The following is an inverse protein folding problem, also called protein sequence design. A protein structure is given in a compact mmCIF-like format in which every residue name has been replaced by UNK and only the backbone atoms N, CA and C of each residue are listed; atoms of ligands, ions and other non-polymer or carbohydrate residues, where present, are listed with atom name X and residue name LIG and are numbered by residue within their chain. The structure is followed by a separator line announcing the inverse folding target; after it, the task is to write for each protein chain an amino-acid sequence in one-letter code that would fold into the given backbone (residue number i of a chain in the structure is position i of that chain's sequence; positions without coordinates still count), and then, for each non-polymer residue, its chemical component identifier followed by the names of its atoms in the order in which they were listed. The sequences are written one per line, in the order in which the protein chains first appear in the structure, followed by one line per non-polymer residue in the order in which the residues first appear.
data_IF_410340226865
#
_entry.id   IF_410340226865
#
_cell.length_a   1.000
_cell.length_b   1.000
_cell.length_c   1.000
_cell.angle_alpha   90.00
_cell.angle_beta   90.00
_cell.angle_gamma   90.00
#
_symmetry.space_group_name_H-M   'P 1'
#
loop_
_entity.id
_entity.type
_entity.pdbx_description
1 polymer ?
#
# COMPACT_ATOMS: atom_id res chain seq x y z
N UNK A 1 18.90 0.58 -12.67
CA UNK A 1 17.26 0.52 -13.28
C UNK A 1 15.85 0.78 -11.88
N UNK A 2 16.33 -0.39 -11.25
CA UNK A 2 15.59 0.35 -9.19
C UNK A 2 15.84 1.31 -8.67
N UNK A 3 16.44 2.73 -9.30
CA UNK A 3 16.53 3.48 -8.83
C UNK A 3 15.10 4.45 -9.17
N UNK A 4 15.31 4.38 -10.35
CA UNK A 4 14.56 5.49 -11.19
C UNK A 4 12.75 5.09 -10.35
N UNK A 5 12.29 3.56 -10.01
CA UNK A 5 10.54 3.51 -9.66
C UNK A 5 10.51 3.94 -8.25
N UNK A 6 11.50 4.08 -7.63
CA UNK A 6 12.00 4.43 -6.22
C UNK A 6 11.44 6.29 -6.00
N UNK A 7 12.48 7.17 -6.84
CA UNK A 7 12.49 7.74 -7.53
C UNK A 7 11.29 8.34 -7.54
N UNK A 8 10.72 7.98 -8.52
CA UNK A 8 9.00 7.83 -9.29
C UNK A 8 7.76 8.14 -7.94
N UNK A 9 8.43 7.11 -7.28
CA UNK A 9 7.10 6.72 -6.00
C UNK A 9 7.54 7.76 -4.80
N UNK A 10 9.04 8.04 -4.93
CA UNK A 10 8.74 9.42 -3.81
C UNK A 10 8.80 10.83 -4.05
N UNK A 11 8.41 10.90 -5.60
CA UNK A 11 8.16 12.52 -6.32
C UNK A 11 6.38 12.65 -5.91
N UNK A 12 5.75 11.07 -6.42
CA UNK A 12 4.75 10.87 -6.12
C UNK A 12 4.14 11.06 -4.53
N UNK A 13 4.63 10.69 -3.72
CA UNK A 13 4.45 10.62 -2.30
C UNK A 13 4.28 12.37 -1.98
N UNK A 14 5.38 12.77 -2.16
CA UNK A 14 6.07 14.48 -2.25
C UNK A 14 4.42 15.20 -2.41
N UNK A 15 4.19 14.88 -3.93
CA UNK A 15 3.27 15.79 -4.04
C UNK A 15 1.78 15.62 -3.44
N UNK A 16 2.08 14.01 -3.23
CA UNK A 16 0.76 13.98 -2.49
C UNK A 16 0.38 14.18 -1.29
N UNK A 17 1.44 14.51 -0.11
CA UNK A 17 1.45 15.03 1.09
C UNK A 17 1.26 16.40 1.00
N UNK A 18 1.89 16.96 -0.36
CA UNK A 18 2.02 18.63 -0.49
C UNK A 18 0.62 18.77 -0.89
N UNK A 19 -0.11 18.19 -1.33
CA UNK A 19 -2.00 18.34 -2.34
C UNK A 19 -2.78 18.31 -1.07
N UNK A 20 -2.77 17.11 -0.06
CA UNK A 20 -3.64 17.26 1.16
C UNK A 20 -2.82 18.07 2.07
N UNK A 21 -2.11 18.47 2.44
CA UNK A 21 -1.63 19.88 3.12
C UNK A 21 -1.94 20.94 2.69
N UNK A 22 -2.06 21.50 1.51
CA UNK A 22 -2.49 22.42 0.83
C UNK A 22 -4.38 22.25 1.10
N UNK A 23 -4.43 21.46 0.54
CA UNK A 23 -6.39 21.14 0.84
C UNK A 23 -6.86 21.46 2.04
N UNK A 24 -5.97 20.94 3.05
CA UNK A 24 -6.14 21.29 4.44
C UNK A 24 -5.83 22.81 4.98
N UNK A 25 -5.39 24.01 4.25
CA UNK A 25 -5.38 25.07 4.18
C UNK A 25 -4.20 25.32 5.05
N UNK A 26 -2.97 24.37 5.22
CA UNK A 26 -2.37 23.88 6.20
C UNK A 26 -0.81 24.45 5.49
N UNK A 27 0.14 25.55 6.37
CA UNK A 27 1.53 26.09 5.92
C UNK A 27 2.14 24.80 6.22
N UNK A 28 3.29 25.03 5.29
CA UNK A 28 4.50 23.79 5.96
C UNK A 28 5.03 23.95 7.36
N UNK A 29 4.80 24.83 7.85
CA UNK A 29 5.34 25.29 9.39
C UNK A 29 4.42 24.85 10.16
N UNK A 30 2.88 24.69 9.32
CA UNK A 30 1.88 24.74 10.52
C UNK A 30 2.00 22.68 10.78
N UNK A 31 1.95 22.01 9.77
CA UNK A 31 2.47 20.78 9.46
C UNK A 31 4.05 20.48 10.30
N UNK A 32 4.99 21.06 10.19
CA UNK A 32 6.29 20.90 10.89
C UNK A 32 5.98 20.93 12.27
N UNK A 33 4.85 21.86 13.36
CA UNK A 33 4.94 21.91 14.45
C UNK A 33 4.05 20.64 14.87
N UNK A 34 2.86 20.54 13.86
CA UNK A 34 1.98 19.33 14.53
C UNK A 34 2.68 17.89 14.27
N UNK A 35 3.88 17.80 13.39
CA UNK A 35 4.55 15.92 13.34
C UNK A 35 5.42 16.39 14.07
N UNK A 36 6.00 17.26 15.09
CA UNK A 36 7.26 17.33 15.24
C UNK A 36 8.52 17.16 14.22
N UNK A 37 8.27 17.16 13.27
CA UNK A 37 9.28 17.20 12.05
C UNK A 37 9.64 18.82 11.71
N UNK A 38 11.19 18.82 11.32
CA UNK A 38 12.34 20.18 11.15
C UNK A 38 10.85 20.24 9.66
N UNK A 39 10.72 21.95 9.58
CA UNK A 39 10.20 22.53 8.21
C UNK A 39 11.02 21.91 7.10
N UNK A 40 12.93 22.20 6.78
CA UNK A 40 13.36 22.21 6.11
C UNK A 40 13.55 20.57 5.70
N UNK A 41 13.41 19.61 6.50
CA UNK A 41 12.39 18.12 5.92
C UNK A 41 12.17 17.92 5.78
N UNK A 42 10.45 18.27 5.83
CA UNK A 42 9.22 18.13 5.08
C UNK A 42 9.28 18.61 3.85
N UNK A 43 9.79 19.66 3.74
CA UNK A 43 10.60 20.64 2.24
C UNK A 43 10.80 19.77 1.52
N UNK A 44 11.90 19.19 1.93
CA UNK A 44 12.44 17.46 1.20
C UNK A 44 11.52 16.61 0.97
N UNK A 45 10.80 16.07 1.55
CA UNK A 45 9.64 15.08 1.97
C UNK A 45 8.68 15.38 0.53
N UNK A 46 7.93 16.25 0.90
CA UNK A 46 7.11 16.93 -0.85
C UNK A 46 7.83 17.56 -2.07
N UNK A 47 8.96 17.59 -1.89
CA UNK A 47 9.95 17.58 -3.39
C UNK A 47 10.62 16.21 -3.50
N UNK A 48 10.01 14.97 -2.95
CA UNK A 48 10.67 13.56 -3.31
C UNK A 48 12.23 13.55 -2.85
N UNK A 49 12.90 14.63 -2.74
CA UNK A 49 14.14 14.50 -2.66
C UNK A 49 14.68 13.85 -1.43
N UNK A 50 13.71 13.16 -0.17
CA UNK A 50 14.66 12.24 0.62
C UNK A 50 13.06 11.40 0.96
N UNK A 51 13.86 9.73 1.38
CA UNK A 51 12.92 9.14 1.95
C UNK A 51 12.61 9.21 3.35
N UNK A 52 11.20 9.48 3.66
CA UNK A 52 10.84 9.54 4.99
C UNK A 52 10.46 8.22 5.96
N UNK A 53 11.08 8.21 7.14
CA UNK A 53 10.80 6.73 8.05
C UNK A 53 9.19 6.26 7.86
N UNK A 54 8.69 5.15 8.49
CA UNK A 54 7.48 5.09 8.51
C UNK A 54 7.20 6.00 10.28
N UNK A 55 7.83 5.97 10.86
CA UNK A 55 7.27 6.90 12.00
C UNK A 55 6.84 8.52 11.90
N UNK A 56 7.84 8.94 10.79
CA UNK A 56 7.29 10.04 9.63
C UNK A 56 6.15 10.31 9.20
N UNK A 57 6.14 9.38 8.13
CA UNK A 57 4.89 9.22 7.68
C UNK A 57 3.45 8.54 8.69
N UNK A 58 3.45 8.50 9.29
CA UNK A 58 2.62 8.02 10.40
C UNK A 58 2.30 9.60 11.29
N UNK A 59 3.28 10.30 11.41
CA UNK A 59 3.11 11.85 12.06
C UNK A 59 2.67 12.29 10.64
N UNK A 60 2.76 12.72 9.74
CA UNK A 60 2.34 13.41 8.60
C UNK A 60 1.04 12.49 8.80
N UNK A 61 0.43 11.69 8.81
CA UNK A 61 -0.75 10.77 8.29
C UNK A 61 -1.85 11.25 9.66
N UNK A 62 -1.33 11.29 10.66
CA UNK A 62 -2.35 11.79 11.68
C UNK A 62 -2.32 13.61 11.68
N UNK A 63 -1.40 14.38 11.47
CA UNK A 63 -1.48 15.94 10.79
C UNK A 63 -2.38 16.31 10.25
N UNK A 64 -2.80 15.26 9.11
CA UNK A 64 -3.40 15.88 8.19
C UNK A 64 -4.70 14.78 7.73
N UNK A 65 -4.99 13.82 9.16
CA UNK A 65 -6.44 13.22 9.34
C UNK A 65 -6.64 12.06 7.95
N UNK A 66 -5.36 11.62 8.01
CA UNK A 66 -5.33 10.45 6.83
C UNK A 66 -5.10 9.05 7.53
N UNK A 67 -5.38 7.95 6.46
CA UNK A 67 -4.68 6.92 7.62
C UNK A 67 -3.65 6.81 7.25
N UNK A 68 -2.41 5.78 8.33
CA UNK A 68 -1.14 5.56 7.98
C UNK A 68 -0.96 4.74 6.41
N UNK A 69 -1.86 3.80 6.37
CA UNK A 69 -1.89 2.88 5.46
C UNK A 69 -1.59 3.70 3.90
N UNK A 70 -2.62 4.72 4.26
CA UNK A 70 -2.90 5.61 2.58
C UNK A 70 -1.42 6.14 2.55
N UNK A 71 -0.75 6.92 3.27
CA UNK A 71 1.09 7.05 3.22
C UNK A 71 2.00 6.17 2.75
N UNK A 72 2.20 5.16 3.61
CA UNK A 72 2.60 4.01 3.19
C UNK A 72 2.54 3.03 1.82
N UNK A 73 1.41 3.55 1.34
CA UNK A 73 1.07 2.38 -0.04
C UNK A 73 1.24 3.58 -1.23
N UNK A 74 1.44 4.93 -0.60
CA UNK A 74 1.80 6.34 -1.77
C UNK A 74 3.84 6.13 -1.54
N UNK A 75 4.01 5.47 -0.60
CA UNK A 75 5.39 5.29 -0.70
C UNK A 75 5.68 4.02 -1.48
N UNK A 76 4.95 3.44 -1.90
CA UNK A 76 5.62 2.11 -2.49
C UNK A 76 5.77 0.95 -1.39
N UNK A 77 5.40 1.26 0.26
CA UNK A 77 5.60 0.28 1.15
C UNK A 77 4.42 -0.41 1.70
N UNK A 78 3.63 -0.40 1.02
CA UNK A 78 2.45 -1.54 1.48
C UNK A 78 2.86 -3.07 1.16
N UNK A 79 3.46 -2.76 -0.63
CA UNK A 79 3.57 -3.67 -0.93
C UNK A 79 4.86 -4.60 -0.58
N UNK A 80 5.35 -3.88 -0.30
CA UNK A 80 6.84 -3.84 0.43
C UNK A 80 6.79 -4.57 1.50
N UNK A 81 6.10 -4.62 2.66
CA UNK A 81 5.50 -4.48 3.62
C UNK A 81 4.87 -5.63 3.90
N UNK A 82 4.03 -6.00 2.58
CA UNK A 82 3.20 -7.44 2.61
C UNK A 82 3.55 -8.47 2.46
N UNK A 83 5.04 -8.22 1.22
CA UNK A 83 6.27 -9.21 0.62
C UNK A 83 7.37 -9.62 1.90
N UNK A 84 7.48 -8.96 2.48
CA UNK A 84 8.37 -9.02 4.16
C UNK A 84 7.68 -9.87 5.29
N UNK A 85 6.43 -9.38 5.15
CA UNK A 85 5.56 -10.27 6.00
C UNK A 85 5.38 -11.38 5.78
N UNK A 86 4.84 -11.52 4.46
CA UNK A 86 4.94 -13.10 3.81
C UNK A 86 6.22 -13.80 3.51
N UNK A 87 7.05 -12.97 3.31
CA UNK A 87 8.73 -14.02 4.02
C UNK A 87 8.71 -14.27 5.34
N UNK A 88 8.64 -13.38 6.13
CA UNK A 88 8.46 -13.42 7.38
C UNK A 88 7.78 -14.14 8.50
N UNK A 89 6.56 -14.41 7.75
CA UNK A 89 5.35 -15.90 7.63
C UNK A 89 6.02 -17.09 6.72
N UNK A 90 7.06 -17.66 6.94
CA UNK A 90 7.06 -18.21 6.61
C UNK A 90 6.19 -19.31 5.86
N UNK A 91 5.11 -19.07 5.38
CA UNK A 91 4.35 -20.05 4.32
C UNK A 91 4.48 -19.74 2.79
N UNK A 92 5.43 -20.48 2.40
CA UNK A 92 5.90 -20.34 1.00
C UNK A 92 4.96 -20.84 0.19
N UNK A 93 4.36 -20.18 -0.64
CA UNK A 93 3.21 -20.16 -1.93
C UNK A 93 3.84 -18.98 -2.60
N UNK A 94 4.50 -19.30 -3.83
CA UNK A 94 4.97 -18.11 -4.82
C UNK A 94 4.69 -17.07 -5.87
N UNK A 95 5.16 -15.97 -5.58
CA UNK A 95 5.32 -15.50 -6.56
C UNK A 95 4.04 -15.43 -7.71
N UNK A 96 3.40 -14.05 -8.13
CA UNK A 96 3.08 -13.67 -9.31
C UNK A 96 1.91 -14.11 -9.56
N UNK A 97 1.18 -12.73 -10.46
CA UNK A 97 -0.28 -12.00 -11.38
C UNK A 97 -1.10 -11.75 -9.92
N UNK A 98 -2.16 -10.63 -10.50
CA UNK A 98 -2.80 -9.97 -9.56
C UNK A 98 -4.16 -10.60 -9.88
N UNK A 99 -5.34 -10.49 -8.80
CA UNK A 99 -6.42 -10.31 -8.81
C UNK A 99 -7.11 -11.88 -8.16
N UNK A 100 -6.55 -12.34 -8.64
CA UNK A 100 -6.98 -14.39 -8.28
C UNK A 100 -6.39 -14.67 -6.89
N UNK A 101 -5.20 -14.79 -6.86
CA UNK A 101 -4.72 -15.20 -5.35
C UNK A 101 -5.21 -14.75 -4.46
N UNK A 102 -5.49 -13.57 -4.31
CA UNK A 102 -5.75 -13.00 -2.44
C UNK A 102 -7.40 -12.99 -2.47
N UNK A 103 -8.15 -13.59 -3.36
CA UNK A 103 -9.75 -14.32 -3.31
C UNK A 103 -9.43 -15.04 -3.10
N UNK A 104 -8.45 -16.59 -3.64
CA UNK A 104 -8.42 -17.97 -3.34
C UNK A 104 -7.88 -17.92 -1.76
N UNK A 105 -6.72 -16.96 -1.86
CA UNK A 105 -6.04 -17.60 -0.04
C UNK A 105 -7.05 -16.90 0.92
N UNK A 106 -8.08 -15.54 0.64
CA UNK A 106 -9.60 -15.63 1.66
C UNK A 106 -10.10 -16.39 1.50
N UNK A 107 -11.24 -17.21 0.75
CA UNK A 107 -11.44 -18.02 0.93
C UNK A 107 -11.08 -19.51 1.63
N UNK A 108 -9.75 -19.80 1.28
CA UNK A 108 -9.01 -20.58 2.24
C UNK A 108 -8.84 -20.61 3.51
N UNK A 109 -8.70 -19.63 4.12
CA UNK A 109 -8.45 -19.11 5.25
C UNK A 109 -10.02 -19.07 5.94
N UNK A 110 -10.93 -19.04 5.47
CA UNK A 110 -11.95 -18.66 5.59
C UNK A 110 -12.74 -19.93 6.92
N UNK A 111 -12.98 -19.41 8.34
CA UNK A 111 -13.26 -20.10 9.69
C UNK A 111 -14.77 -20.47 9.80
N UNK A 112 -15.60 -20.04 8.75
CA UNK A 112 -16.82 -20.29 8.81
C UNK A 112 -17.47 -21.14 7.70
N UNK A 113 -16.56 -21.92 7.18
CA UNK A 113 -16.20 -22.48 5.72
C UNK A 113 -15.90 -23.78 5.67
N UNK A 114 -16.80 -25.23 5.79
CA UNK A 114 -15.94 -26.22 6.01
C UNK A 114 -15.35 -26.65 4.49
N UNK A 115 -14.72 -27.56 4.58
CA UNK A 115 -13.68 -28.13 3.66
C UNK A 115 -14.25 -27.99 2.50
N UNK A 116 -15.72 -28.94 2.23
CA UNK A 116 -16.49 -29.35 1.27
C UNK A 116 -17.13 -27.93 0.96
N UNK A 117 -17.75 -26.65 1.58
CA UNK A 117 -18.08 -25.49 1.10
C UNK A 117 -17.08 -24.75 0.62
N UNK A 118 -15.83 -24.73 1.08
CA UNK A 118 -14.83 -24.29 0.45
C UNK A 118 -14.22 -24.65 -1.16
N UNK A 119 -14.01 -25.90 -0.87
CA UNK A 119 -13.61 -26.67 -2.08
C UNK A 119 -14.52 -26.28 -3.31
N UNK A 120 -16.07 -26.62 -3.20
CA UNK A 120 -16.90 -26.34 -3.98
C UNK A 120 -17.01 -24.36 -4.18
N UNK A 121 -16.91 -23.43 -3.18
CA UNK A 121 -16.80 -22.22 -3.73
C UNK A 121 -15.47 -22.03 -4.36
N UNK A 122 -14.51 -22.26 -4.68
CA UNK A 122 -13.16 -22.67 -5.47
C UNK A 122 -13.78 -23.00 -6.78
N UNK A 123 -13.59 -24.15 -6.56
CA UNK A 123 -14.02 -24.93 -8.22
C UNK A 123 -15.00 -23.82 -8.76
N UNK A 124 -16.06 -22.94 -7.91
CA UNK A 124 -16.78 -22.09 -8.96
C UNK A 124 -16.51 -20.88 -8.85
N UNK A 125 -15.49 -20.44 -8.41
CA UNK A 125 -14.57 -18.96 -8.60
C UNK A 125 -13.55 -19.43 -10.00
N UNK A 126 -12.90 -20.91 -9.66
CA UNK A 126 -12.24 -21.08 -11.33
C UNK A 126 -12.61 -20.79 -12.13
N UNK A 127 -13.62 -21.76 -12.34
CA UNK A 127 -14.18 -21.79 -13.68
C UNK A 127 -15.17 -20.36 -13.95
N UNK A 128 -15.65 -19.22 -13.15
CA UNK A 128 -15.77 -18.15 -13.54
C UNK A 128 -14.63 -17.11 -13.52
N UNK A 129 -13.45 -17.36 -13.34
CA UNK A 129 -12.43 -16.61 -13.66
C UNK A 129 -11.88 -16.98 -15.12
N UNK A 130 -11.54 -18.07 -15.34
CA UNK A 130 -11.20 -19.34 -16.72
C UNK A 130 -11.93 -18.73 -18.03
N UNK A 131 -13.31 -18.55 -17.27
CA UNK A 131 -14.33 -18.15 -18.16
C UNK A 131 -14.78 -17.27 -18.62
N UNK A 132 -14.30 -16.16 -17.78
CA UNK A 132 -13.83 -14.50 -18.09
C UNK A 132 -12.63 -14.14 -19.44
N UNK A 133 -11.30 -14.62 -18.51
CA UNK A 133 -10.18 -15.19 -19.76
C UNK A 133 -10.53 -15.43 -21.13
N UNK A 134 -11.22 -16.41 -20.95
CA UNK A 134 -11.68 -17.01 -22.68
C UNK A 134 -12.69 -16.18 -23.53
N UNK A 135 -13.64 -15.23 -23.03
CA UNK A 135 -14.46 -14.37 -23.27
C UNK A 135 -13.99 -12.73 -24.23
N UNK A 136 -12.25 -13.20 -24.01
CA UNK A 136 -11.61 -11.83 -24.59
C UNK A 136 -10.77 -12.03 -25.38
N UNK A 137 -10.82 -13.38 -25.95
CA UNK A 137 -10.23 -13.58 -27.61
C UNK A 137 -10.50 -13.21 -28.61
#
# INVERSE_FOLDING_TARGET
MADEGVRKNLEGLGDFIRRQRTQAEMSLRDLAARTNVSNPYLSQIERGLHEPSIRVLKSIAGALNLSAETLLAQAGLLEARSAEAAAAEGTGLAEGAPGGSQTIAAIESDPDLSEEQRQELLERYRAMVARARSGHA
#
